data_IF_674133356844
#
_entry.id   IF_674133356844
#
_cell.length_a   1.000
_cell.length_b   1.000
_cell.length_c   1.000
_cell.angle_alpha   90.00
_cell.angle_beta   90.00
_cell.angle_gamma   90.00
#
_symmetry.space_group_name_H-M   'P 1'
#
loop_
_entity.id
_entity.type
_entity.pdbx_description
1 polymer ?
#
# COMPACT_ATOMS: atom_id res chain seq x y z
N UNK A 1 16.69 -2.92 -9.41
CA UNK A 1 15.11 -2.83 -9.05
C UNK A 1 14.40 -3.34 -9.89
N UNK A 2 13.12 -3.98 -9.52
CA UNK A 2 12.08 -4.06 -11.28
C UNK A 2 11.00 -3.20 -10.88
N UNK A 3 11.31 -2.64 -9.90
CA UNK A 3 10.25 -1.25 -9.60
C UNK A 3 10.41 -0.35 -10.19
N UNK A 4 9.38 0.31 -11.05
CA UNK A 4 9.96 1.70 -11.22
C UNK A 4 10.12 2.57 -10.56
N UNK A 5 11.85 2.79 -10.09
CA UNK A 5 12.28 3.71 -9.34
C UNK A 5 13.61 3.78 -9.47
N UNK A 6 14.15 5.27 -9.25
CA UNK A 6 15.59 5.84 -9.16
C UNK A 6 15.67 5.95 -7.74
N UNK A 7 17.03 5.61 -7.62
CA UNK A 7 17.55 5.57 -6.03
C UNK A 7 18.63 6.51 -5.85
N UNK A 8 19.15 7.59 -5.31
CA UNK A 8 20.04 8.48 -5.34
C UNK A 8 20.33 8.24 -3.53
N UNK A 9 21.42 7.97 -3.79
CA UNK A 9 22.54 7.73 -2.71
C UNK A 9 23.25 9.16 -2.08
N UNK A 10 22.98 9.54 -0.73
CA UNK A 10 24.17 10.54 -0.57
C UNK A 10 24.70 9.94 1.15
N UNK A 11 25.52 10.92 1.35
CA UNK A 11 26.64 10.81 2.43
C UNK A 11 26.00 12.00 3.00
N UNK A 12 25.17 11.90 4.61
CA UNK A 12 24.50 12.98 4.77
C UNK A 12 26.15 13.74 5.92
N UNK A 13 26.91 13.37 6.25
CA UNK A 13 28.02 14.02 6.85
C UNK A 13 28.74 14.85 5.57
N UNK A 14 28.81 14.42 4.47
CA UNK A 14 30.04 14.82 2.94
C UNK A 14 28.82 15.69 2.31
N UNK A 15 27.86 15.44 1.94
CA UNK A 15 26.70 16.22 0.99
C UNK A 15 25.56 16.93 1.68
N UNK A 16 25.34 16.02 3.01
CA UNK A 16 23.99 16.88 3.67
C UNK A 16 22.33 16.56 3.23
N UNK A 17 21.73 16.30 4.33
CA UNK A 17 20.35 16.17 3.85
C UNK A 17 19.63 16.71 2.81
N UNK A 18 19.92 17.91 3.15
CA UNK A 18 19.17 19.07 1.89
C UNK A 18 19.66 19.12 0.77
N UNK A 19 21.13 18.81 0.62
CA UNK A 19 21.08 18.37 -0.60
C UNK A 19 21.29 17.69 -1.34
N UNK A 20 20.68 16.37 -0.69
CA UNK A 20 20.11 15.24 -1.46
C UNK A 20 18.94 15.28 -1.98
N UNK A 21 18.56 15.69 -0.93
CA UNK A 21 16.94 15.88 -1.05
C UNK A 21 16.19 16.77 -1.94
N UNK A 22 16.99 18.07 -1.74
CA UNK A 22 17.35 18.74 -3.48
C UNK A 22 17.14 18.27 -4.77
N UNK A 23 18.48 17.06 -4.92
CA UNK A 23 18.59 16.33 -6.00
C UNK A 23 17.28 15.46 -6.43
N UNK A 24 16.79 15.30 -5.44
CA UNK A 24 15.84 13.95 -5.12
C UNK A 24 14.76 15.08 -6.23
N UNK A 25 14.39 16.15 -5.61
CA UNK A 25 12.98 16.95 -6.07
C UNK A 25 13.70 17.07 -7.76
N UNK A 26 14.49 17.79 -7.95
CA UNK A 26 14.95 17.72 -9.63
C UNK A 26 14.94 16.66 -10.17
N UNK A 27 15.30 15.28 -9.76
CA UNK A 27 15.02 14.32 -10.08
C UNK A 27 13.90 13.82 -10.49
N UNK A 28 12.82 14.05 -9.54
CA UNK A 28 11.63 13.62 -9.73
C UNK A 28 10.46 14.82 -10.63
N UNK A 29 11.23 15.97 -10.27
CA UNK A 29 10.97 16.72 -11.49
C UNK A 29 10.72 16.46 -13.75
N UNK A 30 12.56 15.95 -13.57
CA UNK A 30 12.66 15.19 -14.54
C UNK A 30 11.85 14.53 -14.83
N UNK A 31 11.97 13.19 -13.87
CA UNK A 31 11.16 12.33 -14.92
C UNK A 31 9.82 12.07 -14.29
N UNK A 32 8.91 13.24 -13.99
CA UNK A 32 7.50 13.03 -14.79
C UNK A 32 7.34 13.73 -16.11
N UNK A 33 8.32 13.29 -16.77
CA UNK A 33 8.26 13.59 -18.24
C UNK A 33 7.76 11.97 -19.28
N UNK A 34 7.38 11.80 -19.72
CA UNK A 34 6.84 10.75 -20.45
C UNK A 34 7.81 9.55 -20.47
N UNK A 35 8.98 10.43 -21.34
CA UNK A 35 9.94 9.50 -21.87
C UNK A 35 11.11 8.52 -20.97
N UNK A 36 10.87 9.40 -19.82
CA UNK A 36 11.38 9.41 -18.37
C UNK A 36 10.63 9.05 -17.38
N UNK A 37 9.85 8.34 -17.13
CA UNK A 37 8.67 8.29 -15.87
C UNK A 37 9.26 7.02 -15.36
N UNK A 38 9.47 7.00 -13.94
CA UNK A 38 9.69 6.35 -12.87
C UNK A 38 8.87 6.61 -11.91
N UNK A 39 8.08 5.40 -11.22
CA UNK A 39 6.87 5.47 -10.10
C UNK A 39 7.44 6.17 -8.67
N UNK A 40 8.75 6.29 -8.68
CA UNK A 40 9.29 6.51 -7.36
C UNK A 40 10.84 7.32 -7.35
N UNK A 41 10.86 8.58 -7.04
CA UNK A 41 12.67 9.11 -6.84
C UNK A 41 12.73 8.58 -5.44
N UNK A 42 13.71 7.98 -4.96
CA UNK A 42 14.11 7.60 -3.41
C UNK A 42 15.55 7.86 -2.84
N UNK A 43 15.45 9.04 -2.06
CA UNK A 43 16.45 9.25 -1.33
C UNK A 43 17.05 8.14 -0.41
N UNK A 44 18.51 7.24 -0.96
CA UNK A 44 18.86 6.87 0.44
C UNK A 44 20.22 7.78 0.96
N UNK A 45 19.82 8.44 2.34
CA UNK A 45 21.18 8.71 3.26
C UNK A 45 21.75 7.78 3.43
N UNK A 46 23.22 8.26 3.78
CA UNK A 46 24.10 6.99 4.64
C UNK A 46 25.13 7.72 5.31
N UNK A 47 25.98 6.94 5.89
CA UNK A 47 26.98 7.73 6.77
C UNK A 47 28.10 6.70 6.33
N UNK A 48 29.16 6.79 6.80
CA UNK A 48 30.69 6.14 6.74
C UNK A 48 31.64 6.74 6.20
N UNK A 49 32.71 6.41 6.08
CA UNK A 49 33.95 7.41 5.60
C UNK A 49 34.67 6.31 4.11
N UNK A 50 34.41 4.79 4.42
CA UNK A 50 35.16 4.32 3.84
C UNK A 50 34.52 2.68 3.54
N UNK A 51 34.62 1.87 2.35
CA UNK A 51 34.00 0.44 1.88
C UNK A 51 34.10 -0.06 3.36
N UNK A 52 32.98 -0.77 3.18
CA UNK A 52 32.92 -1.65 4.56
C UNK A 52 32.18 -0.82 5.74
N UNK A 53 32.69 0.47 5.81
CA UNK A 53 31.45 1.49 7.23
C UNK A 53 30.45 1.96 6.61
N UNK A 54 30.10 1.71 5.28
CA UNK A 54 28.73 2.47 5.23
C UNK A 54 27.33 1.95 5.27
N UNK A 55 26.71 2.67 6.23
CA UNK A 55 25.53 2.26 7.04
C UNK A 55 24.79 3.55 6.49
N UNK A 56 23.31 2.81 6.15
CA UNK A 56 22.17 3.60 5.63
C UNK A 56 21.38 4.10 7.03
N UNK A 57 21.09 5.36 7.04
CA UNK A 57 20.59 5.89 7.98
C UNK A 57 18.75 6.01 7.98
N UNK A 58 17.96 6.32 8.80
CA UNK A 58 16.85 6.14 8.74
C UNK A 58 16.10 7.62 8.17
N UNK A 59 17.04 8.23 7.51
CA UNK A 59 16.37 9.52 6.96
C UNK A 59 16.08 9.41 5.25
N UNK A 60 15.25 8.05 4.99
CA UNK A 60 14.93 7.88 4.04
C UNK A 60 14.17 8.67 3.34
N UNK A 61 14.16 9.53 2.00
CA UNK A 61 12.40 9.53 1.57
C UNK A 61 11.86 9.42 0.44
N UNK A 62 11.13 9.30 0.32
CA UNK A 62 10.55 8.77 -0.66
C UNK A 62 9.44 9.82 -1.47
N UNK A 63 9.75 9.81 -3.38
CA UNK A 63 8.94 10.94 -3.79
C UNK A 63 8.16 10.31 -4.73
N UNK A 64 6.86 10.08 -4.19
CA UNK A 64 6.27 9.30 -5.51
C UNK A 64 5.58 10.00 -6.70
N UNK A 65 5.20 9.07 -7.13
CA UNK A 65 4.21 9.87 -8.64
C UNK A 65 3.08 9.61 -7.94
N UNK A 66 2.58 10.83 -8.15
CA UNK A 66 0.37 10.77 -7.70
C UNK A 66 0.01 10.01 -9.08
N UNK A 67 -1.20 9.64 -8.59
CA UNK A 67 -1.91 8.79 -9.93
C UNK A 67 -2.06 9.73 -10.79
N UNK A 68 -1.99 9.73 -12.02
CA UNK A 68 -2.18 10.12 -13.51
C UNK A 68 -3.48 10.60 -13.58
N UNK A 69 -4.41 10.28 -12.81
CA UNK A 69 -5.48 11.14 -12.64
C UNK A 69 -6.26 10.72 -11.17
N UNK A 70 -7.77 10.92 -11.03
CA UNK A 70 -8.74 10.63 -10.08
C UNK A 70 -8.93 9.51 -9.69
N UNK A 71 -8.82 8.44 -8.68
CA UNK A 71 -9.01 7.45 -8.22
C UNK A 71 -10.08 7.41 -7.64
N UNK A 72 -10.61 6.03 -7.30
CA UNK A 72 -11.67 5.59 -6.46
C UNK A 72 -12.23 6.78 -4.79
N UNK A 73 -10.46 6.70 -4.46
CA UNK A 73 -10.12 7.57 -3.37
C UNK A 73 -10.24 8.82 -3.21
N UNK A 74 -10.21 9.69 -4.75
CA UNK A 74 -11.11 10.97 -4.06
C UNK A 74 -12.48 11.03 -5.00
N UNK A 75 -12.76 9.99 -5.70
CA UNK A 75 -14.29 10.06 -5.59
C UNK A 75 -15.14 10.13 -4.45
N UNK A 76 -14.85 9.05 -3.43
CA UNK A 76 -14.99 9.24 -2.15
C UNK A 76 -14.86 10.31 -1.44
N UNK A 77 -13.53 10.82 -1.56
CA UNK A 77 -13.52 12.23 -0.96
C UNK A 77 -14.28 13.55 -1.31
N UNK A 78 -14.10 13.41 -2.57
CA UNK A 78 -15.56 14.64 -2.84
C UNK A 78 -16.46 14.25 -2.78
N UNK A 79 -17.33 12.59 -2.17
CA UNK A 79 -18.82 12.74 -2.36
C UNK A 79 -18.42 13.04 -0.57
N UNK A 80 -17.48 13.42 0.15
CA UNK A 80 -17.47 13.49 1.71
C UNK A 80 -17.27 12.52 2.41
N UNK A 81 -17.32 11.04 2.19
CA UNK A 81 -16.82 10.08 3.07
C UNK A 81 -15.49 10.33 3.36
N UNK A 82 -14.92 9.62 4.76
CA UNK A 82 -13.82 9.53 5.57
C UNK A 82 -13.16 8.21 4.34
N UNK A 83 -11.26 8.72 4.19
CA UNK A 83 -10.47 7.97 2.99
C UNK A 83 -9.39 7.83 4.59
N UNK A 84 -9.35 6.64 4.87
CA UNK A 84 -8.39 6.42 6.12
C UNK A 84 -7.05 5.67 5.52
N UNK A 85 -6.40 6.01 5.68
CA UNK A 85 -5.43 5.56 4.72
C UNK A 85 -4.53 4.97 6.49
N UNK A 86 -3.69 3.50 6.48
CA UNK A 86 -2.91 2.97 6.95
C UNK A 86 -1.43 2.11 6.49
N UNK A 87 -0.85 2.50 7.16
CA UNK A 87 0.69 2.03 6.68
C UNK A 87 0.89 2.57 5.76
N UNK A 88 1.68 2.22 4.66
CA UNK A 88 1.86 2.95 2.87
C UNK A 88 1.04 3.31 2.09
N UNK A 89 -0.21 3.74 2.05
CA UNK A 89 -1.13 3.54 1.02
C UNK A 89 -0.81 5.55 1.19
N UNK A 90 -0.85 6.32 2.12
CA UNK A 90 -0.42 7.58 1.69
C UNK A 90 0.64 7.62 1.48
N UNK A 91 1.46 7.43 1.13
CA UNK A 91 2.66 6.94 0.66
C UNK A 91 2.80 6.89 -1.11
N UNK A 92 1.70 5.56 -1.13
CA UNK A 92 1.53 4.86 -2.49
C UNK A 92 1.04 6.01 -3.26
N UNK A 93 -0.08 6.57 -2.92
CA UNK A 93 -1.04 7.69 -3.58
C UNK A 93 -0.60 8.87 -3.28
N UNK A 94 0.62 9.50 -2.71
CA UNK A 94 1.11 10.60 -2.60
C UNK A 94 0.09 11.54 -1.81
N UNK A 95 -0.69 11.08 -1.04
CA UNK A 95 -1.75 11.47 -0.04
C UNK A 95 -3.28 12.19 -0.99
N UNK A 96 -2.93 11.46 -2.26
CA UNK A 96 -4.16 12.04 -3.21
C UNK A 96 -5.72 11.05 -2.83
N UNK A 97 -6.60 11.84 -2.22
CA UNK A 97 -7.96 11.27 -2.36
C UNK A 97 -7.59 10.64 -0.73
N UNK A 98 -6.61 11.01 0.05
CA UNK A 98 -6.59 10.61 1.98
C UNK A 98 -7.04 11.63 2.31
N UNK A 99 -8.09 11.70 3.59
CA UNK A 99 -9.02 12.41 4.39
C UNK A 99 -7.52 12.17 5.26
N UNK A 100 -7.14 11.07 6.22
CA UNK A 100 -6.75 11.51 7.35
C UNK A 100 -5.07 9.61 7.00
N UNK A 101 -4.20 10.08 7.78
CA UNK A 101 -3.17 8.88 7.43
C UNK A 101 -2.91 8.57 8.62
N UNK A 102 -2.37 6.96 8.97
CA UNK A 102 -1.66 6.32 10.25
C UNK A 102 -0.42 5.65 9.46
N UNK A 103 0.77 6.23 10.15
CA UNK A 103 1.57 4.99 9.72
C UNK A 103 1.68 3.97 10.60
N UNK A 104 2.44 3.01 10.01
CA UNK A 104 2.47 1.63 10.58
C UNK A 104 3.87 1.43 10.91
N UNK A 105 4.40 0.82 11.78
CA UNK A 105 6.02 0.52 11.88
C UNK A 105 5.89 -1.47 11.62
N UNK A 106 4.55 -1.86 11.35
CA UNK A 106 4.53 -3.62 11.41
C UNK A 106 3.28 -3.74 10.71
N UNK A 107 3.15 -4.77 10.38
CA UNK A 107 1.84 -5.59 9.90
C UNK A 107 0.63 -5.34 10.69
N UNK A 108 1.68 -6.36 12.66
CA UNK A 108 0.56 -6.43 13.23
C UNK A 108 0.21 -5.40 14.07
N UNK A 109 0.92 -3.62 13.83
CA UNK A 109 0.59 -2.58 14.16
C UNK A 109 -0.14 -1.95 13.49
N UNK A 110 -0.22 -2.34 12.21
CA UNK A 110 -1.31 -2.02 10.95
C UNK A 110 -2.67 -2.19 11.44
N UNK A 111 -2.55 -3.33 11.68
CA UNK A 111 -4.09 -4.39 12.25
C UNK A 111 -4.49 -3.25 13.51
N UNK A 112 -3.44 -3.58 14.45
CA UNK A 112 -4.08 -2.85 15.76
C UNK A 112 -4.63 -1.58 15.25
N UNK A 113 -4.08 -0.75 14.05
CA UNK A 113 -4.91 0.75 14.01
C UNK A 113 -6.19 0.30 13.22
N UNK A 114 -6.10 -0.31 12.27
CA UNK A 114 -7.23 -1.11 11.50
C UNK A 114 -8.55 -1.19 12.57
N UNK A 115 -7.97 -2.23 13.65
CA UNK A 115 -9.22 -2.90 14.71
C UNK A 115 -9.24 -1.55 15.51
N UNK A 116 -9.19 -0.60 15.98
CA UNK A 116 -9.05 0.92 16.71
C UNK A 116 -9.79 1.53 15.84
N UNK A 117 -9.78 1.40 14.35
CA UNK A 117 -10.34 2.63 13.55
C UNK A 117 -12.36 1.66 13.48
N UNK A 118 -11.85 0.06 13.37
CA UNK A 118 -13.45 -0.33 13.23
C UNK A 118 -14.22 0.10 14.51
N UNK A 119 -13.60 0.46 15.86
CA UNK A 119 -14.19 0.35 17.23
C UNK A 119 -14.61 2.29 17.07
N UNK A 120 -14.11 3.16 15.87
CA UNK A 120 -14.21 4.28 15.74
C UNK A 120 -15.91 4.80 15.19
N UNK A 121 -16.16 6.06 15.17
CA UNK A 121 -17.50 6.44 14.33
C UNK A 121 -16.57 7.48 12.93
N UNK A 122 -16.55 6.41 12.22
CA UNK A 122 -16.52 7.01 11.08
C UNK A 122 -17.02 6.57 9.48
N UNK A 123 -17.54 7.56 8.72
CA UNK A 123 -18.15 6.88 7.11
C UNK A 123 -17.35 6.78 6.36
N UNK A 124 -16.83 6.28 5.98
CA UNK A 124 -15.85 6.00 4.28
C UNK A 124 -15.04 5.15 4.49
N UNK A 125 -14.12 4.67 4.05
CA UNK A 125 -13.45 4.01 3.38
C UNK A 125 -11.73 4.18 4.27
N UNK A 126 -11.85 2.60 5.12
CA UNK A 126 -10.14 2.08 5.35
C UNK A 126 -9.46 2.03 4.46
N UNK A 127 -8.23 2.03 4.63
CA UNK A 127 -7.42 1.28 3.38
C UNK A 127 -5.86 1.01 3.66
N UNK A 128 -5.91 -0.49 4.44
CA UNK A 128 -4.71 -0.81 5.15
C UNK A 128 -3.64 -1.25 4.43
N UNK A 129 -2.47 -1.37 4.01
CA UNK A 129 -1.08 -1.83 3.85
C UNK A 129 -0.17 -2.74 4.61
N UNK A 130 -0.39 -4.09 4.68
CA UNK A 130 0.37 -4.69 5.56
C UNK A 130 1.79 -5.22 4.47
N UNK A 131 2.81 -4.64 5.67
CA UNK A 131 4.18 -4.43 4.12
C UNK A 131 5.08 -5.56 4.72
N UNK A 132 5.03 -6.04 5.58
CA UNK A 132 5.78 -7.53 6.46
C UNK A 132 5.83 -8.20 5.32
N UNK A 133 4.68 -8.92 4.63
CA UNK A 133 4.49 -10.20 4.20
C UNK A 133 5.91 -9.63 2.96
N UNK A 134 5.63 -8.47 1.91
CA UNK A 134 6.51 -8.61 1.15
C UNK A 134 8.00 -8.35 1.94
N UNK A 135 8.27 -7.20 2.56
CA UNK A 135 9.53 -6.89 2.77
C UNK A 135 10.38 -7.89 3.81
N UNK A 136 9.78 -7.77 4.63
CA UNK A 136 10.28 -8.85 5.87
C UNK A 136 10.72 -10.42 5.42
N UNK A 137 9.66 -11.12 4.93
CA UNK A 137 9.21 -12.52 4.31
C UNK A 137 9.54 -12.70 2.84
N UNK A 138 9.09 -12.61 2.03
CA UNK A 138 8.81 -12.30 0.41
C UNK A 138 10.27 -12.11 -0.31
N UNK A 139 10.87 -11.18 -0.08
CA UNK A 139 11.93 -10.49 -0.55
C UNK A 139 13.08 -11.50 -0.30
N UNK A 140 12.53 -11.50 1.42
CA UNK A 140 14.40 -12.22 2.02
C UNK A 140 13.97 -13.86 2.25
N UNK A 141 12.97 -14.05 0.79
CA UNK A 141 12.83 -15.74 0.86
C UNK A 141 13.06 -16.77 2.24
N UNK A 142 12.06 -15.94 2.75
CA UNK A 142 11.53 -16.83 4.50
C UNK A 142 10.46 -17.01 4.35
N UNK A 143 9.67 -18.42 4.19
CA UNK A 143 8.39 -19.16 4.12
C UNK A 143 8.52 -19.17 5.42
N UNK A 144 9.21 -19.55 6.04
CA UNK A 144 8.63 -20.14 7.46
C UNK A 144 8.20 -18.58 8.44
N UNK A 145 8.41 -17.53 7.96
CA UNK A 145 8.12 -16.57 8.85
C UNK A 145 6.98 -16.10 8.03
N UNK A 146 6.77 -16.17 6.43
CA UNK A 146 5.46 -15.92 5.92
C UNK A 146 4.67 -16.56 6.25
N UNK A 147 4.63 -17.90 6.78
CA UNK A 147 3.51 -18.55 7.01
C UNK A 147 3.26 -18.21 8.53
N UNK A 148 3.97 -17.61 9.44
CA UNK A 148 4.01 -17.38 11.04
C UNK A 148 2.96 -15.93 10.86
N UNK A 149 3.61 -14.94 9.77
CA UNK A 149 2.97 -13.76 9.52
C UNK A 149 1.51 -13.83 9.02
N UNK A 150 1.28 -15.11 7.91
CA UNK A 150 -0.36 -15.17 8.19
C UNK A 150 -0.90 -15.66 9.05
N UNK A 151 -0.66 -16.26 10.07
CA UNK A 151 -1.24 -16.73 11.52
C UNK A 151 -1.45 -15.74 12.43
N UNK A 152 -0.14 -14.75 12.21
CA UNK A 152 -0.39 -13.43 12.81
C UNK A 152 -1.58 -12.28 12.53
N UNK A 153 -1.81 -12.56 11.10
CA UNK A 153 -2.79 -11.56 10.89
C UNK A 153 -4.12 -12.44 10.65
N UNK A 154 -3.97 -14.02 10.57
CA UNK A 154 -5.84 -14.61 10.98
C UNK A 154 -6.25 -14.38 12.11
N UNK A 155 -4.91 -14.27 13.32
CA UNK A 155 -5.68 -13.97 14.75
C UNK A 155 -5.92 -12.98 15.15
N UNK A 156 -5.81 -11.22 14.23
CA UNK A 156 -5.72 -9.85 14.42
C UNK A 156 -6.76 -10.26 13.53
N UNK A 157 -6.99 -11.01 12.47
CA UNK A 157 -8.44 -10.86 11.64
C UNK A 157 -10.05 -11.54 12.78
N UNK A 158 -9.50 -12.57 13.48
CA UNK A 158 -10.47 -12.56 14.55
C UNK A 158 -10.76 -11.59 15.52
N UNK A 159 -10.08 -10.78 15.87
CA UNK A 159 -10.34 -9.82 16.20
C UNK A 159 -11.01 -8.75 15.69
N UNK A 160 -10.59 -8.19 14.50
CA UNK A 160 -11.52 -7.25 13.61
C UNK A 160 -12.58 -8.17 13.41
N UNK A 161 -13.29 -9.31 13.14
CA UNK A 161 -14.53 -9.45 12.45
C UNK A 161 -15.50 -9.48 13.37
N UNK A 162 -15.49 -9.69 14.58
CA UNK A 162 -16.85 -9.26 15.66
C UNK A 162 -16.95 -7.67 15.59
N UNK A 163 -16.07 -6.59 15.28
CA UNK A 163 -16.16 -5.27 15.61
C UNK A 163 -17.18 -5.15 14.39
N UNK A 164 -17.07 -5.56 13.02
CA UNK A 164 -17.45 -5.09 11.70
C UNK A 164 -19.22 -4.86 11.94
N UNK A 165 -19.54 -3.53 11.55
CA UNK A 165 -20.93 -3.30 11.76
C UNK A 165 -21.86 -4.23 10.57
N UNK A 166 -23.19 -4.02 10.90
CA UNK A 166 -24.17 -4.89 9.79
C UNK A 166 -23.85 -4.43 7.74
N UNK A 167 -23.50 -3.25 8.26
CA UNK A 167 -22.94 -2.31 6.69
C UNK A 167 -21.69 -2.46 5.93
N UNK A 168 -20.61 -2.95 7.08
CA UNK A 168 -19.53 -3.01 7.02
C UNK A 168 -19.33 -4.18 5.45
N UNK A 169 -18.54 -3.70 4.60
CA UNK A 169 -17.45 -4.83 3.39
C UNK A 169 -16.28 -4.78 3.84
N UNK A 170 -15.95 -5.68 4.28
CA UNK A 170 -14.46 -6.24 4.47
C UNK A 170 -13.78 -6.96 2.97
N UNK A 171 -12.71 -6.56 2.42
CA UNK A 171 -12.07 -7.18 1.15
C UNK A 171 -10.86 -6.80 1.58
N UNK A 172 -10.01 -8.55 1.38
CA UNK A 172 -8.68 -8.68 1.46
C UNK A 172 -8.39 -9.28 0.10
N UNK A 173 -7.16 -8.86 -0.24
CA UNK A 173 -6.30 -9.39 -1.19
C UNK A 173 -4.84 -8.94 -1.12
N UNK A 174 -3.72 -8.58 -2.16
CA UNK A 174 -2.93 -8.64 -2.61
C UNK A 174 -2.65 -7.82 -3.61
N UNK A 175 -1.59 -6.87 -3.48
CA UNK A 175 -1.29 -5.95 -4.83
C UNK A 175 -0.16 -6.48 -5.79
N UNK A 176 0.33 -7.99 -5.40
CA UNK A 176 1.02 -8.60 -6.76
C UNK A 176 1.61 -9.79 -5.64
N UNK A 177 2.17 -11.28 -6.21
CA UNK A 177 3.00 -12.26 -5.65
C UNK A 177 3.97 -11.57 -5.00
N UNK A 178 4.73 -12.38 -3.88
CA UNK A 178 5.81 -12.66 -3.35
C UNK A 178 6.19 -14.30 -2.68
N UNK A 179 6.49 -15.43 -3.56
CA UNK A 179 6.54 -16.57 -3.62
C UNK A 179 7.98 -16.73 -2.51
N UNK A 180 7.76 -16.56 -1.00
CA UNK A 180 9.16 -16.75 -0.58
C UNK A 180 10.25 -17.93 -0.81
N UNK A 181 9.65 -19.07 -1.56
CA UNK A 181 10.08 -20.11 -2.16
C UNK A 181 10.91 -20.14 -3.32
N UNK A 182 10.29 -19.03 -4.22
CA UNK A 182 10.91 -18.71 -5.43
C UNK A 182 12.23 -18.33 -5.43
N UNK A 183 13.24 -18.60 -6.86
CA UNK A 183 14.45 -17.88 -6.66
C UNK A 183 14.69 -16.62 -7.27
N UNK A 184 15.66 -15.41 -6.56
CA UNK A 184 16.03 -14.30 -6.74
C UNK A 184 15.64 -13.66 -5.53
N UNK A 185 15.27 -12.17 -5.70
CA UNK A 185 14.71 -11.34 -4.84
C UNK A 185 13.29 -10.72 -4.84
N UNK A 186 12.85 -10.78 -6.34
CA UNK A 186 12.28 -9.94 -7.28
C UNK A 186 10.56 -10.77 -7.12
N UNK A 187 9.49 -9.65 -7.19
CA UNK A 187 8.13 -10.46 -7.08
C UNK A 187 7.57 -11.46 -7.81
N UNK A 188 6.89 -11.88 -7.63
CA UNK A 188 6.69 -13.46 -8.50
C UNK A 188 4.99 -12.95 -8.98
N UNK A 189 4.77 -13.81 -9.46
CA UNK A 189 3.43 -13.46 -10.77
C UNK A 189 2.40 -14.46 -10.15
N UNK A 190 1.78 -14.70 -9.54
CA UNK A 190 0.95 -15.69 -8.94
C UNK A 190 -0.12 -14.74 -8.65
N UNK A 191 -1.41 -15.18 -9.13
CA UNK A 191 -2.62 -14.72 -8.90
C UNK A 191 -3.08 -14.36 -7.55
N UNK A 192 -3.69 -13.59 -7.06
CA UNK A 192 -3.72 -12.81 -5.78
C UNK A 192 -4.88 -13.33 -4.86
N UNK A 193 -4.98 -13.60 -3.54
CA UNK A 193 -6.64 -13.93 -3.38
C UNK A 193 -7.60 -12.28 -3.58
N UNK A 194 -8.39 -13.21 -3.50
CA UNK A 194 -9.90 -11.95 -3.56
C UNK A 194 -10.72 -12.15 -2.18
N UNK A 195 -10.69 -12.06 -0.93
CA UNK A 195 -11.80 -12.48 -0.32
C UNK A 195 -12.69 -11.32 0.14
N UNK A 196 -14.26 -11.46 0.21
CA UNK A 196 -15.25 -10.53 1.11
C UNK A 196 -15.75 -11.44 2.09
N UNK A 197 -16.38 -10.22 2.75
CA UNK A 197 -17.15 -10.48 4.03
C UNK A 197 -17.93 -9.63 4.22
N UNK A 198 -19.28 -9.67 4.67
CA UNK A 198 -19.97 -8.58 5.23
C UNK A 198 -20.74 -9.15 6.32
N UNK A 199 -21.16 -9.22 7.81
CA UNK A 199 -22.09 -9.47 8.31
C UNK A 199 -23.44 -9.53 7.97
N UNK A 200 -24.11 -8.44 7.41
CA UNK A 200 -25.31 -8.78 6.85
C UNK A 200 -25.19 -9.67 5.32
N UNK A 201 -24.33 -10.31 4.91
CA UNK A 201 -24.22 -11.06 3.71
C UNK A 201 -24.33 -12.33 4.31
N UNK A 202 -25.22 -13.56 4.06
CA UNK A 202 -25.46 -14.73 3.92
C UNK A 202 -25.03 -15.37 3.02
N UNK A 203 -24.50 -15.26 2.03
CA UNK A 203 -24.16 -16.11 0.71
C UNK A 203 -22.61 -16.12 1.00
N UNK A 204 -21.90 -17.20 0.48
CA UNK A 204 -21.11 -18.31 0.37
C UNK A 204 -20.48 -18.81 -0.97
N UNK A 205 -19.57 -18.50 -1.60
CA UNK A 205 -18.73 -19.31 -2.25
C UNK A 205 -17.85 -18.84 -3.06
N UNK A 206 -17.19 -19.57 -4.06
CA UNK A 206 -16.00 -18.83 -4.98
C UNK A 206 -16.75 -17.88 -5.81
N UNK A 207 -15.97 -16.51 -5.91
CA UNK A 207 -15.77 -16.01 -6.87
C UNK A 207 -15.20 -16.25 -8.05
N UNK A 208 -15.84 -15.67 -9.25
CA UNK A 208 -14.55 -15.75 -10.51
C UNK A 208 -13.65 -14.86 -10.05
N UNK A 209 -12.81 -15.40 -11.05
CA UNK A 209 -11.37 -15.03 -11.27
C UNK A 209 -11.44 -13.46 -12.05
N UNK A 210 -11.01 -12.74 -11.39
CA UNK A 210 -10.70 -11.00 -12.15
C UNK A 210 -9.54 -10.76 -12.61
N UNK A 211 -9.74 -9.86 -14.14
CA UNK A 211 -8.70 -9.77 -14.58
C UNK A 211 -8.22 -8.72 -14.34
N UNK A 212 -8.66 -8.10 -13.65
CA UNK A 212 -7.74 -6.66 -13.27
C UNK A 212 -8.37 -6.01 -11.67
N UNK A 213 -7.67 -5.10 -10.89
CA UNK A 213 -7.89 -4.86 -9.57
C UNK A 213 -8.70 -3.49 -10.03
N UNK A 214 -8.66 -3.15 -10.64
CA UNK A 214 -10.03 -2.24 -10.88
C UNK A 214 -11.35 -2.62 -10.41
N UNK A 215 -11.51 -3.82 -10.34
CA UNK A 215 -12.88 -4.28 -10.04
C UNK A 215 -13.17 -4.06 -8.21
N UNK A 216 -11.84 -3.63 -7.50
CA UNK A 216 -11.53 -3.14 -6.05
C UNK A 216 -12.18 -2.29 -6.08
N UNK A 217 -11.69 -0.84 -6.79
CA UNK A 217 -12.10 0.76 -6.96
C UNK A 217 -13.47 0.59 -6.98
N UNK A 218 -13.97 -0.37 -8.02
CA UNK A 218 -15.76 -0.53 -8.81
C UNK A 218 -16.39 -0.74 -7.56
N UNK A 219 -16.02 -1.67 -6.81
CA UNK A 219 -16.81 -2.39 -5.58
C UNK A 219 -17.08 -1.24 -4.69
N UNK A 220 -16.07 -0.59 -4.54
CA UNK A 220 -16.01 0.17 -3.24
C UNK A 220 -16.83 1.51 -3.28
N UNK A 221 -16.53 2.16 -4.75
CA UNK A 221 -17.83 3.16 -5.31
C UNK A 221 -19.07 2.71 -5.60
N UNK A 222 -18.92 2.04 -5.79
CA UNK A 222 -20.73 0.72 -6.13
C UNK A 222 -21.50 0.83 -4.87
N UNK A 223 -20.94 0.10 -3.63
CA UNK A 223 -21.19 0.67 -2.10
C UNK A 223 -21.34 1.58 -2.00
N UNK A 224 -20.78 2.20 -1.79
CA UNK A 224 -21.25 4.14 -1.35
C UNK A 224 -21.78 4.86 -2.55
N UNK A 225 -22.40 4.37 -3.32
CA UNK A 225 -23.50 4.88 -4.30
C UNK A 225 -22.63 5.89 -5.17
N UNK A 226 -21.44 6.13 -5.02
CA UNK A 226 -20.42 6.95 -5.87
C UNK A 226 -20.04 6.54 -7.36
N UNK A 227 -19.92 7.61 -7.90
CA UNK A 227 -19.74 7.29 -9.22
C UNK A 227 -18.34 7.18 -9.55
N UNK A 228 -17.77 6.43 -10.21
CA UNK A 228 -16.18 6.28 -10.66
C UNK A 228 -15.64 7.28 -11.36
N UNK A 229 -14.45 7.72 -11.33
CA UNK A 229 -13.87 8.98 -12.06
C UNK A 229 -14.08 8.28 -13.89
N UNK A 230 -14.15 9.17 -14.70
CA UNK A 230 -14.19 8.54 -15.93
C UNK A 230 -12.48 8.05 -16.69
N UNK A 231 -13.06 6.87 -17.54
CA UNK A 231 -12.08 5.97 -18.09
C UNK A 231 -11.32 5.48 -17.04
N UNK A 232 -12.31 4.54 -15.74
CA UNK A 232 -11.91 3.62 -15.12
C UNK A 232 -12.14 2.06 -15.82
N UNK A 233 -11.91 1.19 -15.48
CA UNK A 233 -11.95 -0.29 -16.15
C UNK A 233 -12.37 -1.60 -15.86
N UNK A 234 -12.57 -0.93 -13.82
CA UNK A 234 -13.46 -2.10 -13.32
C UNK A 234 -14.89 -2.13 -13.22
N UNK A 235 -15.45 -2.95 -13.05
CA UNK A 235 -16.92 -3.74 -12.62
C UNK A 235 -17.05 -3.79 -11.55
N UNK A 236 -18.01 -3.57 -10.78
CA UNK A 236 -18.86 -4.02 -9.12
C UNK A 236 -18.68 -5.43 -9.45
N UNK A 237 -18.57 -6.31 -8.19
CA UNK A 237 -18.43 -7.37 -7.88
C UNK A 237 -19.96 -8.23 -7.61
#
# INVERSE_FOLDING_TARGET
SADSVLQICGNEETMGLETLYHYCEIARELTMRDAWRVGRVIARPYVGKKKGEFVRTSNRRDYALKPTGPTALNALQGAGYDVLAVGKIHDIFDGYGITKSLHSTSSVHGMDQTIALAQSDFCGLCFTNLVDFDALWGHRRNPIGYGEEIERFDKKLGELLPLLKKEDLLMITADHGNDPTYKGTDHTREQVPLLLYSPSDQGSGPLPTQDTFAVIGATIADNFGVQMPANTIGTSL
#
